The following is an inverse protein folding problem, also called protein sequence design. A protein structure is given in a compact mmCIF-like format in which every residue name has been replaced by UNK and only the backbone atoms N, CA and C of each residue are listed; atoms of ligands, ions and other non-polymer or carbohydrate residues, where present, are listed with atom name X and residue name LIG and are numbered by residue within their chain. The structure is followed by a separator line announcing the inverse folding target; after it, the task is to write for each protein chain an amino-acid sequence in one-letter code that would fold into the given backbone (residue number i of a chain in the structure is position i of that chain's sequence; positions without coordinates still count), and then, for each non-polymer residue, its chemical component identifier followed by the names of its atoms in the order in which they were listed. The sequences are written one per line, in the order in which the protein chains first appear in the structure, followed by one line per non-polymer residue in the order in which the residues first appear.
data_IF_128682767185
#
_entry.id   IF_128682767185
#
_cell.length_a   1.000
_cell.length_b   1.000
_cell.length_c   1.000
_cell.angle_alpha   90.00
_cell.angle_beta   90.00
_cell.angle_gamma   90.00
#
_symmetry.space_group_name_H-M   'P 1'
#
loop_
_entity.id
_entity.type
_entity.pdbx_description
1 polymer ?
#
# COMPACT_ATOMS: atom_id res chain seq x y z
N UNK A 1 -15.18 -9.22 4.17
CA UNK A 1 -14.26 -10.05 3.05
C UNK A 1 -12.65 -9.63 2.56
N UNK A 2 -11.87 -9.79 3.05
CA UNK A 2 -10.47 -9.45 2.06
C UNK A 2 -10.17 -10.35 1.51
N UNK A 3 -9.75 -9.75 0.14
CA UNK A 3 -8.78 -10.88 -0.50
C UNK A 3 -7.14 -9.84 -0.55
N UNK A 4 -6.39 -10.79 -0.60
CA UNK A 4 -4.83 -10.58 -0.97
C UNK A 4 -4.69 -11.77 -1.73
N UNK A 5 -4.66 -11.48 -3.21
CA UNK A 5 -3.68 -11.80 -4.44
C UNK A 5 -2.40 -11.30 -4.37
N UNK A 6 -2.14 -9.88 -3.39
CA UNK A 6 -0.85 -9.33 -3.79
C UNK A 6 -0.32 -8.59 -4.94
N UNK A 7 -1.20 -8.61 -5.96
CA UNK A 7 -1.01 -8.24 -6.92
C UNK A 7 -2.50 -7.48 -7.90
N UNK A 8 -2.48 -6.94 -9.00
CA UNK A 8 -3.66 -6.57 -9.37
C UNK A 8 -4.50 -7.88 -10.13
N UNK A 9 -5.24 -7.98 -9.55
CA UNK A 9 -6.37 -9.15 -9.90
C UNK A 9 -6.60 -9.41 -11.40
N UNK A 10 -6.93 -10.60 -12.01
CA UNK A 10 -7.74 -9.77 -13.29
C UNK A 10 -8.92 -9.77 -13.04
N UNK A 11 -10.06 -8.81 -13.97
CA UNK A 11 -11.09 -8.28 -13.76
C UNK A 11 -12.03 -9.59 -13.51
N UNK A 12 -12.06 -10.85 -13.97
CA UNK A 12 -12.98 -12.28 -13.66
C UNK A 12 -13.30 -12.00 -12.53
N UNK A 13 -11.92 -11.51 -11.30
CA UNK A 13 -12.04 -11.75 -9.88
C UNK A 13 -12.81 -10.94 -9.20
N UNK A 14 -12.98 -9.66 -9.95
CA UNK A 14 -13.16 -8.21 -9.22
C UNK A 14 -15.10 -8.77 -9.09
N UNK A 15 -15.07 -9.61 -7.71
CA UNK A 15 -16.29 -9.53 -7.88
C UNK A 15 -17.04 -8.75 -6.46
N UNK A 16 -18.12 -8.44 -6.49
CA UNK A 16 -18.97 -7.49 -5.86
C UNK A 16 -19.08 -7.74 -4.51
N UNK A 17 -18.61 -9.22 -3.66
CA UNK A 17 -18.58 -9.43 -2.54
C UNK A 17 -17.60 -8.91 -1.56
N UNK A 18 -16.37 -8.63 -2.22
CA UNK A 18 -14.88 -8.17 -1.61
C UNK A 18 -15.24 -6.70 -1.02
N UNK A 19 -15.18 -6.91 -0.03
CA UNK A 19 -15.22 -4.83 0.55
C UNK A 19 -13.45 -4.58 0.30
N UNK A 20 -12.31 -5.28 0.38
CA UNK A 20 -11.10 -4.98 0.10
C UNK A 20 -10.10 -5.77 -0.50
N UNK A 21 -9.56 -5.34 -1.76
CA UNK A 21 -8.91 -6.37 -2.56
C UNK A 21 -7.13 -5.69 -2.05
N UNK A 22 -6.10 -6.37 -1.36
CA UNK A 22 -4.97 -6.11 -1.91
C UNK A 22 -4.32 -5.67 -2.85
N UNK A 23 -4.55 -4.84 -3.96
CA UNK A 23 -3.69 -4.81 -5.29
C UNK A 23 -2.14 -4.74 -5.03
N UNK A 24 -1.57 -4.31 -3.91
CA UNK A 24 -0.46 -4.21 -4.22
C UNK A 24 0.29 -4.93 -2.68
N UNK A 25 1.16 -5.59 -2.84
CA UNK A 25 2.41 -6.34 -1.84
C UNK A 25 2.85 -6.60 -2.26
N UNK A 26 4.76 -5.64 -1.94
CA UNK A 26 5.70 -5.73 -2.42
C UNK A 26 6.92 -5.04 -1.64
N UNK A 27 7.94 -4.94 -2.26
CA UNK A 27 8.72 -3.65 -1.95
C UNK A 27 8.62 -2.19 -2.43
N UNK A 28 9.33 -1.53 -1.93
CA UNK A 28 8.86 -0.37 -2.54
C UNK A 28 9.51 0.08 -3.50
N UNK A 29 10.66 -0.70 -4.10
CA UNK A 29 11.51 -0.77 -5.52
C UNK A 29 10.51 -1.13 -6.23
N UNK A 30 9.95 -2.05 -5.85
CA UNK A 30 8.84 -2.74 -6.67
C UNK A 30 7.43 -2.05 -6.94
N UNK A 31 7.16 -1.43 -6.30
CA UNK A 31 5.97 -0.63 -6.22
C UNK A 31 6.55 0.97 -7.48
N UNK A 32 7.66 1.67 -7.62
CA UNK A 32 8.18 2.53 -8.12
C UNK A 32 7.80 1.99 -9.18
N UNK A 33 8.51 0.46 -9.94
CA UNK A 33 8.29 0.02 -11.29
C UNK A 33 6.42 -0.48 -11.59
N UNK A 34 5.84 -0.39 -10.73
CA UNK A 34 4.59 -1.02 -10.95
C UNK A 34 3.54 0.45 -10.70
N UNK A 35 3.83 1.28 -9.85
CA UNK A 35 3.00 2.36 -9.98
C UNK A 35 2.45 2.64 -10.81
N UNK A 36 2.56 2.69 -12.29
CA UNK A 36 2.40 3.31 -13.55
C UNK A 36 0.98 2.36 -13.82
N UNK A 37 1.08 0.72 -13.74
CA UNK A 37 -0.73 -0.17 -13.79
C UNK A 37 -1.01 0.23 -12.82
N UNK A 38 -0.97 0.67 -11.04
CA UNK A 38 -1.34 0.52 -10.29
C UNK A 38 -2.24 1.97 -10.51
N UNK A 39 -1.36 3.19 -10.95
CA UNK A 39 -2.48 4.57 -11.59
C UNK A 39 -3.52 4.73 -12.68
N UNK A 40 -3.12 3.50 -13.01
CA UNK A 40 -4.10 2.76 -14.06
C UNK A 40 -5.78 2.12 -13.40
N UNK A 41 -5.48 1.79 -12.40
CA UNK A 41 -6.69 0.92 -11.65
C UNK A 41 -8.03 2.18 -11.59
N UNK A 42 -9.09 1.45 -11.90
CA UNK A 42 -10.06 2.13 -11.65
C UNK A 42 -10.16 3.10 -10.73
N UNK A 43 -10.94 4.16 -10.89
CA UNK A 43 -11.18 5.39 -9.55
C UNK A 43 -11.69 5.33 -8.48
N UNK A 44 -12.02 4.12 -8.22
CA UNK A 44 -12.65 3.91 -6.60
C UNK A 44 -11.67 3.20 -5.36
N UNK A 45 -10.75 4.13 -4.80
CA UNK A 45 -9.78 3.46 -4.07
C UNK A 45 -10.39 3.18 -3.00
N UNK A 46 -11.15 2.94 -2.74
CA UNK A 46 -12.22 2.56 -1.27
C UNK A 46 -12.23 1.11 -1.33
N UNK A 47 -12.24 0.20 -2.46
CA UNK A 47 -11.92 -1.12 -2.56
C UNK A 47 -10.64 -1.52 -2.55
N UNK A 48 -9.50 -0.94 -2.07
CA UNK A 48 -8.39 -0.90 -2.91
C UNK A 48 -7.19 -1.25 -1.33
N UNK A 49 -6.02 -1.59 -0.97
CA UNK A 49 -5.11 -2.27 -0.33
C UNK A 49 -3.46 -2.19 -0.55
N UNK A 50 -3.00 -1.31 -0.57
CA UNK A 50 -1.11 -1.63 -0.96
C UNK A 50 -0.45 -1.85 0.45
N UNK A 51 0.49 -2.97 0.08
CA UNK A 51 1.37 -3.36 1.77
C UNK A 51 2.20 -3.12 1.23
N UNK A 52 3.14 -1.78 1.86
CA UNK A 52 4.43 -1.46 0.82
C UNK A 52 5.42 -2.06 2.00
N UNK A 53 6.64 -2.98 1.94
CA UNK A 53 7.64 -2.91 2.94
C UNK A 53 9.17 -2.67 2.22
N UNK A 54 10.19 -2.40 2.96
CA UNK A 54 11.45 -2.18 2.35
C UNK A 54 10.87 -0.60 1.78
N UNK A 55 10.45 0.09 2.85
CA UNK A 55 10.25 1.61 2.44
C UNK A 55 11.89 2.26 3.07
N UNK A 56 12.39 3.04 2.13
CA UNK A 56 13.88 3.80 2.54
C UNK A 56 13.41 4.45 3.35
N UNK A 57 14.17 4.79 4.41
CA UNK A 57 14.47 5.95 5.56
C UNK A 57 14.52 7.54 4.85
N UNK A 58 13.15 7.99 5.20
CA UNK A 58 13.20 9.39 4.28
C UNK A 58 12.94 10.75 5.80
N UNK A 59 12.91 11.64 5.32
CA UNK A 59 12.27 13.01 5.85
C UNK A 59 10.82 13.10 5.98
N UNK A 60 10.38 13.51 7.22
CA UNK A 60 9.02 13.22 7.01
C UNK A 60 8.02 13.86 6.09
N UNK A 61 8.29 15.19 5.72
CA UNK A 61 8.33 15.45 4.26
C UNK A 61 7.89 14.73 3.08
N UNK A 62 8.67 14.16 3.09
CA UNK A 62 9.42 13.02 1.36
C UNK A 62 7.94 12.19 1.95
N UNK A 63 8.39 11.67 3.50
CA UNK A 63 7.45 10.48 3.70
C UNK A 63 5.79 10.81 3.53
N UNK A 64 5.44 12.14 4.20
CA UNK A 64 4.08 12.05 3.83
C UNK A 64 3.37 12.32 2.83
N UNK A 65 4.46 12.76 1.60
CA UNK A 65 4.11 13.33 0.02
C UNK A 65 3.94 11.19 -0.22
N UNK A 66 4.69 10.92 -0.35
CA UNK A 66 4.82 9.06 -0.32
C UNK A 66 3.35 8.56 -0.03
N UNK A 67 2.60 8.98 1.09
CA UNK A 67 1.62 8.15 2.14
C UNK A 67 0.29 9.24 1.00
N UNK A 68 0.41 10.63 1.36
CA UNK A 68 -0.85 11.23 0.18
C UNK A 68 -0.93 10.27 -0.56
N UNK A 69 0.08 10.58 -1.42
CA UNK A 69 0.32 9.47 -2.98
C UNK A 69 -0.28 8.57 -3.06
N UNK A 70 0.23 7.45 -2.26
CA UNK A 70 -0.24 6.12 -1.77
C UNK A 70 -1.99 6.22 -1.42
N UNK A 71 -2.44 7.36 -0.62
CA UNK A 71 -3.90 6.74 -0.06
C UNK A 71 -4.92 7.88 -1.15
N UNK A 72 -4.33 8.08 -1.86
CA UNK A 72 -5.01 8.78 -3.33
C UNK A 72 -5.56 7.32 -4.02
N UNK A 73 -4.89 6.26 -4.36
CA UNK A 73 -5.29 5.11 -4.95
C UNK A 73 -5.67 3.89 -3.96
N UNK A 74 -5.49 4.13 -2.66
CA UNK A 74 -5.74 2.90 -1.90
C UNK A 74 -6.21 3.65 -0.39
N UNK A 75 -7.33 2.85 -0.11
CA UNK A 75 -7.63 3.32 1.65
C UNK A 75 -7.09 2.80 2.23
N UNK A 76 -6.51 1.51 2.21
CA UNK A 76 -5.91 0.60 3.13
C UNK A 76 -4.53 0.45 2.97
N UNK A 77 -3.50 1.52 3.53
CA UNK A 77 -2.41 1.42 3.77
C UNK A 77 -1.57 0.59 4.93
N UNK A 78 -0.78 -0.17 4.64
CA UNK A 78 0.39 -0.58 5.32
C UNK A 78 1.94 -0.10 4.82
N UNK A 79 2.40 0.26 5.51
CA UNK A 79 4.07 0.72 5.39
C UNK A 79 4.75 0.26 6.58
N UNK A 80 5.83 -0.29 5.96
CA UNK A 80 7.30 -0.21 6.85
C UNK A 80 8.57 -0.30 6.35
N UNK A 81 9.17 0.43 6.89
CA UNK A 81 10.78 0.18 6.39
C UNK A 81 11.54 -0.80 6.72
N UNK A 82 11.11 -2.00 7.12
CA UNK A 82 11.22 -3.45 7.83
C UNK A 82 11.51 -3.98 6.00
N UNK A 83 12.74 -4.53 6.18
CA UNK A 83 13.39 -5.45 4.92
C UNK A 83 13.22 -7.11 5.32
N UNK A 84 12.60 -7.48 6.03
CA UNK A 84 12.67 -8.80 6.69
C UNK A 84 11.73 -8.85 7.48
N UNK A 85 11.00 -10.55 7.73
CA UNK A 85 10.07 -10.06 8.85
C UNK A 85 9.24 -9.20 9.42
N UNK A 86 8.61 -8.38 8.07
CA UNK A 86 7.68 -7.36 7.95
C UNK A 86 6.38 -7.42 8.61
N UNK A 87 5.99 -8.60 8.61
CA UNK A 87 4.72 -8.89 9.35
C UNK A 87 4.99 -9.64 10.74
N UNK A 88 6.24 -9.90 11.25
CA UNK A 88 5.97 -10.81 12.36
C UNK A 88 7.27 -9.68 13.76
N UNK A 89 7.30 -8.46 12.78
CA UNK A 89 7.79 -7.56 13.87
C UNK A 89 7.28 -5.99 13.45
N UNK A 90 7.58 -5.12 14.97
CA UNK A 90 6.92 -3.80 14.68
C UNK A 90 7.86 -2.59 14.37
N UNK A 91 7.55 -1.98 13.46
CA UNK A 91 9.11 -1.24 12.60
C UNK A 91 8.90 -0.11 13.51
N UNK A 92 10.05 0.22 14.14
CA UNK A 92 10.76 0.91 14.63
C UNK A 92 10.06 2.71 14.35
N UNK A 93 10.03 2.97 12.96
CA UNK A 93 9.18 4.25 12.37
C UNK A 93 8.10 3.95 12.39
N UNK A 94 7.08 3.29 12.96
CA UNK A 94 6.02 3.05 12.62
C UNK A 94 5.25 3.92 13.35
N UNK A 95 5.39 4.26 14.41
CA UNK A 95 4.54 5.36 15.03
C UNK A 95 4.78 6.44 13.92
N UNK A 96 6.04 7.16 13.75
CA UNK A 96 6.39 8.32 12.43
C UNK A 96 5.26 7.87 11.41
N UNK A 97 5.44 6.87 11.00
CA UNK A 97 4.16 6.25 9.78
C UNK A 97 2.84 6.54 9.95
N UNK A 98 2.33 5.88 10.77
CA UNK A 98 1.05 6.34 11.25
C UNK A 98 0.48 7.78 12.09
N UNK A 99 1.23 9.03 12.56
CA UNK A 99 1.19 9.90 12.39
C UNK A 99 1.08 10.63 10.70
N UNK A 100 1.68 10.28 10.07
CA UNK A 100 1.64 10.52 9.00
C UNK A 100 0.55 9.83 7.80
N UNK A 101 -0.69 8.83 8.90
CA UNK A 101 -1.47 8.40 7.48
C UNK A 101 -2.54 10.12 7.87
N UNK A 102 -3.47 9.89 6.63
CA UNK A 102 -4.47 10.74 6.37
C UNK A 102 -5.67 10.39 7.61
N UNK A 103 -6.22 11.28 8.37
CA UNK A 103 -7.29 11.06 9.12
C UNK A 103 -8.66 11.29 8.01
#
# INVERSE_FOLDING_TARGET
VIHNPGTIPDSRYDSNTTDVTVVFESSYDDYQTQKGKLNALASDRSGYSYMLHSVPEMGNSTLRSLVDQLSLQAEYLFLTTLTEDYYESFDPAGPTIIDLMPS
#
